data_IF_218542632512
#
_entry.id   IF_218542632512
#
_cell.length_a   1.000
_cell.length_b   1.000
_cell.length_c   1.000
_cell.angle_alpha   90.00
_cell.angle_beta   90.00
_cell.angle_gamma   90.00
#
_symmetry.space_group_name_H-M   'P 1'
#
loop_
_entity.id
_entity.type
_entity.pdbx_description
1 polymer ?
#
# COMPACT_ATOMS: atom_id res chain seq x y z
N UNK A 1 41.79 -18.29 17.46
CA UNK A 1 41.33 -17.40 18.15
C UNK A 1 41.26 -16.14 16.74
N UNK A 2 39.97 -16.23 16.55
CA UNK A 2 39.50 -14.77 15.03
C UNK A 2 38.31 -14.02 15.52
N UNK A 3 38.93 -12.75 16.28
CA UNK A 3 37.83 -12.00 16.65
C UNK A 3 37.00 -11.28 15.20
N UNK A 4 35.79 -11.29 15.10
CA UNK A 4 35.34 -10.62 14.06
C UNK A 4 34.27 -9.70 14.62
N UNK A 5 34.68 -8.54 15.00
CA UNK A 5 33.48 -7.56 15.01
C UNK A 5 32.41 -6.92 14.57
N UNK A 6 31.19 -7.33 14.83
CA UNK A 6 29.97 -6.99 14.03
C UNK A 6 29.78 -5.39 14.54
N UNK A 7 30.15 -5.01 14.08
CA UNK A 7 30.26 -2.77 13.86
C UNK A 7 28.47 -3.41 14.04
N UNK A 8 27.88 -2.41 14.84
CA UNK A 8 26.62 -2.14 14.12
C UNK A 8 25.80 -2.11 12.93
N UNK A 9 24.34 -2.68 12.55
CA UNK A 9 23.77 -2.41 11.57
C UNK A 9 22.16 -1.33 12.61
N UNK A 10 22.42 -0.51 12.53
CA UNK A 10 21.69 0.55 12.76
C UNK A 10 20.21 -0.05 12.11
N UNK A 11 19.55 -0.58 11.57
CA UNK A 11 18.15 -0.61 11.02
C UNK A 11 17.28 0.63 11.56
N UNK A 12 17.46 1.63 11.08
CA UNK A 12 16.61 2.66 11.43
C UNK A 12 15.65 2.50 11.57
N UNK A 13 14.90 3.43 12.17
CA UNK A 13 13.40 3.74 12.48
C UNK A 13 13.09 4.59 11.36
N UNK A 14 11.85 4.02 10.66
CA UNK A 14 10.93 5.04 9.95
C UNK A 14 10.05 4.02 9.94
N UNK A 15 8.66 3.41 10.80
CA UNK A 15 7.50 3.59 10.82
C UNK A 15 7.15 4.90 10.42
N UNK A 16 6.42 5.06 9.71
CA UNK A 16 6.29 6.38 9.29
C UNK A 16 4.77 6.68 9.42
N UNK A 17 4.84 6.66 10.73
CA UNK A 17 3.46 7.15 11.16
C UNK A 17 3.53 8.57 10.66
N UNK A 18 2.67 8.57 9.27
CA UNK A 18 2.45 9.36 8.61
C UNK A 18 1.12 10.05 9.89
N UNK A 19 1.50 10.44 10.88
CA UNK A 19 0.22 12.09 11.72
C UNK A 19 0.92 13.24 11.21
N UNK A 20 0.40 13.63 10.22
CA UNK A 20 0.71 14.74 9.61
C UNK A 20 0.02 15.65 10.20
N UNK A 21 -0.15 16.61 11.76
CA UNK A 21 -0.83 17.51 11.68
C UNK A 21 -1.12 18.54 10.91
N UNK A 22 -2.02 18.81 10.62
CA UNK A 22 -2.53 20.16 9.58
C UNK A 22 -1.47 21.05 8.89
N UNK A 23 -1.56 20.86 7.27
CA UNK A 23 -0.63 21.36 6.31
C UNK A 23 -1.19 21.54 5.25
N UNK A 24 -2.08 22.12 4.36
CA UNK A 24 -2.22 22.37 3.15
C UNK A 24 -1.65 21.55 1.84
N UNK A 25 -2.17 20.27 1.82
CA UNK A 25 -1.98 20.15 0.55
C UNK A 25 -2.92 20.08 -0.39
N UNK A 26 -2.73 20.29 -1.93
CA UNK A 26 -3.39 20.75 -2.64
C UNK A 26 -3.74 19.58 -3.33
N UNK A 27 -5.09 19.14 -4.22
CA UNK A 27 -5.36 18.03 -4.34
C UNK A 27 -4.40 17.76 -6.22
N UNK A 28 -4.21 16.25 -6.17
CA UNK A 28 -3.76 15.93 -7.32
C UNK A 28 -4.34 14.38 -7.57
N UNK A 29 -4.16 14.50 -9.09
CA UNK A 29 -4.96 13.83 -9.83
C UNK A 29 -4.61 12.19 -9.31
N UNK A 30 -5.82 11.44 -9.49
CA UNK A 30 -5.91 9.69 -9.16
C UNK A 30 -4.95 9.13 -9.67
N UNK A 31 -4.90 9.46 -10.91
CA UNK A 31 -3.87 9.00 -12.20
C UNK A 31 -2.66 9.06 -12.06
N UNK A 32 -2.18 10.29 -11.40
CA UNK A 32 -0.58 10.25 -11.20
C UNK A 32 0.51 9.33 -10.96
N UNK A 33 1.51 9.03 -11.54
CA UNK A 33 2.75 8.42 -11.28
C UNK A 33 2.96 7.91 -10.18
N UNK A 34 3.34 9.29 -9.24
CA UNK A 34 3.38 9.44 -8.12
C UNK A 34 2.67 8.91 -7.45
N UNK A 35 1.04 9.33 -7.49
CA UNK A 35 -0.04 8.50 -6.51
C UNK A 35 0.03 7.26 -6.40
N UNK A 36 -0.13 6.60 -7.73
CA UNK A 36 -0.16 5.23 -8.13
C UNK A 36 0.83 4.61 -7.29
N UNK A 37 2.47 4.53 -7.11
CA UNK A 37 3.24 4.39 -6.68
C UNK A 37 3.52 4.52 -5.20
N UNK A 38 3.01 5.32 -4.57
CA UNK A 38 3.07 5.84 -3.49
C UNK A 38 1.74 4.72 -2.68
N UNK A 39 0.83 4.88 -2.97
CA UNK A 39 -0.44 3.88 -2.57
C UNK A 39 -0.21 2.45 -2.63
N UNK A 40 0.03 2.32 -3.77
CA UNK A 40 0.48 0.94 -4.30
C UNK A 40 1.66 0.12 -3.47
N UNK A 41 2.89 0.82 -2.92
CA UNK A 41 3.95 0.49 -1.82
C UNK A 41 3.31 0.77 -0.57
N UNK A 42 2.39 1.70 -0.31
CA UNK A 42 1.79 2.05 0.95
C UNK A 42 0.84 0.21 1.27
N UNK A 43 -0.21 0.23 0.36
CA UNK A 43 -0.89 -0.79 0.56
C UNK A 43 -0.10 -2.48 0.46
N UNK A 44 0.44 -2.48 -0.43
CA UNK A 44 1.56 -3.71 -0.70
C UNK A 44 1.92 -3.96 0.95
N UNK A 45 2.77 -3.28 1.15
CA UNK A 45 3.50 -3.32 2.39
C UNK A 45 2.32 -3.62 3.76
N UNK A 46 1.59 -2.75 3.99
CA UNK A 46 0.60 -3.19 4.70
C UNK A 46 -0.14 -4.50 5.11
N UNK A 47 -0.51 -4.95 3.56
CA UNK A 47 -1.21 -5.73 3.47
C UNK A 47 -0.14 -7.06 3.52
N UNK A 48 1.00 -6.68 3.26
CA UNK A 48 2.41 -8.31 3.52
C UNK A 48 2.19 -8.04 4.96
N UNK A 49 2.76 -7.10 5.99
CA UNK A 49 2.74 -6.93 7.37
C UNK A 49 1.34 -7.63 8.01
N UNK A 50 0.30 -7.58 7.68
CA UNK A 50 -1.16 -7.96 8.05
C UNK A 50 -1.16 -9.51 8.39
N UNK A 51 -0.47 -9.90 6.65
CA UNK A 51 -0.49 -11.28 6.38
C UNK A 51 0.47 -12.07 7.44
N UNK A 52 1.78 -11.46 7.35
CA UNK A 52 2.59 -12.21 8.58
C UNK A 52 2.38 -11.82 10.13
N UNK A 53 1.65 -10.87 10.09
CA UNK A 53 0.61 -11.11 11.70
C UNK A 53 -0.43 -12.31 11.99
N UNK A 54 -1.42 -12.20 11.06
CA UNK A 54 -2.30 -13.17 10.89
C UNK A 54 -1.53 -14.90 10.57
N UNK A 55 -0.77 -15.16 10.08
CA UNK A 55 0.10 -16.11 9.73
C UNK A 55 1.47 -16.13 9.77
N UNK A 56 2.31 -16.77 9.85
CA UNK A 56 3.78 -17.08 9.91
C UNK A 56 4.22 -17.83 8.29
N UNK A 57 2.97 -18.61 7.69
CA UNK A 57 2.82 -19.23 6.74
C UNK A 57 3.29 -18.66 5.43
N UNK A 58 4.67 -19.36 4.35
CA UNK A 58 4.61 -18.81 3.52
C UNK A 58 3.89 -18.48 2.49
N UNK A 59 3.38 -19.75 2.47
CA UNK A 59 1.90 -19.42 0.90
C UNK A 59 1.33 -18.16 1.22
N UNK A 60 1.66 -17.21 2.30
CA UNK A 60 0.91 -15.65 1.82
C UNK A 60 1.75 -14.82 0.76
N UNK A 61 2.84 -14.85 1.15
CA UNK A 61 4.08 -14.48 0.53
C UNK A 61 4.13 -14.33 -1.27
N UNK A 62 3.22 -16.12 -1.61
CA UNK A 62 3.04 -15.73 -2.80
C UNK A 62 1.14 -15.21 -2.97
N UNK A 63 0.60 -14.42 -2.98
CA UNK A 63 -0.13 -13.66 -3.23
C UNK A 63 0.32 -12.22 -3.61
N UNK A 64 -0.05 -11.68 -4.46
CA UNK A 64 -0.29 -10.91 -5.07
C UNK A 64 -1.08 -9.94 -5.54
N UNK A 65 -0.65 -8.39 -5.08
CA UNK A 65 -1.96 -7.20 -5.40
C UNK A 65 -1.71 -6.49 -6.88
N UNK A 66 -2.99 -6.56 -7.71
CA UNK A 66 -2.82 -5.60 -8.40
C UNK A 66 -3.84 -4.60 -8.46
N UNK A 67 -3.08 -3.72 -8.80
CA UNK A 67 -3.82 -2.63 -9.18
C UNK A 67 -4.60 -1.82 -10.19
N UNK A 68 -5.41 -1.58 -10.20
CA UNK A 68 -5.82 -0.80 -11.67
C UNK A 68 -7.45 0.22 -11.50
N UNK A 69 -8.28 0.89 -12.44
CA UNK A 69 -8.70 1.98 -12.76
C UNK A 69 -8.55 2.47 -11.34
N UNK A 70 -7.44 3.36 -11.59
CA UNK A 70 -7.74 4.71 -10.43
C UNK A 70 -8.87 5.81 -10.96
N UNK A 71 -9.58 6.15 -10.23
CA UNK A 71 -10.74 7.52 -10.82
C UNK A 71 -10.80 8.20 -9.78
N UNK A 72 -11.04 9.68 -9.89
CA UNK A 72 -11.46 10.91 -8.97
C UNK A 72 -12.87 10.29 -9.04
N UNK A 73 -13.52 10.07 -7.87
CA UNK A 73 -14.11 10.50 -7.11
C UNK A 73 -15.25 11.50 -7.15
N UNK A 74 -14.35 12.55 -6.34
CA UNK A 74 -14.85 13.58 -5.86
C UNK A 74 -13.40 15.04 -5.85
N UNK A 75 -13.91 16.12 -5.51
CA UNK A 75 -12.22 16.98 -5.39
C UNK A 75 -12.71 17.52 -4.29
N UNK A 76 -11.98 17.60 -3.10
CA UNK A 76 -11.72 18.75 -2.17
C UNK A 76 -11.30 19.54 -2.17
N UNK A 77 -11.32 20.69 -1.24
CA UNK A 77 -9.93 21.86 -1.18
C UNK A 77 -8.47 21.29 -1.42
N UNK A 78 -8.31 20.44 -0.48
CA UNK A 78 -7.08 19.72 0.48
C UNK A 78 -6.57 18.38 -0.45
N UNK A 79 -7.70 18.23 -1.36
CA UNK A 79 -7.44 16.07 -1.58
C UNK A 79 -8.38 16.19 -2.81
N UNK A 80 -8.15 15.23 -3.77
CA UNK A 80 -8.84 14.04 -4.73
C UNK A 80 -9.38 13.32 -3.91
N UNK A 81 -10.56 12.88 -3.97
CA UNK A 81 -10.61 11.68 -3.42
C UNK A 81 -11.27 10.33 -4.46
N UNK A 82 -10.36 9.40 -4.56
CA UNK A 82 -9.70 8.25 -5.52
C UNK A 82 -10.14 6.81 -5.03
N UNK A 83 -10.48 6.37 -6.13
CA UNK A 83 -10.77 5.00 -6.35
C UNK A 83 -10.04 3.85 -6.78
N UNK A 84 -9.64 3.26 -6.38
CA UNK A 84 -8.72 2.00 -7.08
C UNK A 84 -9.27 0.91 -7.27
N UNK A 85 -9.26 -0.26 -7.80
CA UNK A 85 -9.47 -1.58 -7.73
C UNK A 85 -8.47 -2.61 -7.48
N UNK A 86 -8.45 -3.25 -5.89
CA UNK A 86 -7.24 -3.99 -6.01
C UNK A 86 -7.82 -5.55 -6.29
N UNK A 87 -6.83 -6.01 -6.83
CA UNK A 87 -6.80 -7.78 -7.39
C UNK A 87 -5.98 -8.19 -6.61
N UNK A 88 -6.67 -8.74 -5.18
CA UNK A 88 -5.87 -10.24 -5.11
C UNK A 88 -6.02 -11.53 -5.81
N UNK A 89 -4.19 -12.04 -6.07
CA UNK A 89 -3.73 -12.90 -7.02
C UNK A 89 -3.22 -13.90 -6.38
N UNK A 90 -3.29 -15.06 -6.52
CA UNK A 90 -2.30 -16.25 -5.88
C UNK A 90 -1.45 -17.11 -6.96
N UNK A 91 -0.02 -16.89 -6.95
CA UNK A 91 0.83 -17.28 -7.89
C UNK A 91 1.52 -18.78 -7.53
N UNK A 92 1.46 -19.06 -6.24
CA UNK A 92 1.77 -20.20 -5.80
C UNK A 92 1.30 -21.60 -6.21
N UNK A 93 1.11 -22.84 -5.63
CA UNK A 93 0.81 -24.16 -6.03
C UNK A 93 0.03 -24.81 -5.25
N UNK A 94 -0.23 -23.73 -3.62
CA UNK A 94 -0.88 -24.58 -2.99
C UNK A 94 -2.21 -24.54 -3.32
N UNK A 95 -3.11 -25.73 -3.21
CA UNK A 95 -4.88 -25.55 -4.11
C UNK A 95 -5.59 -25.27 -3.38
N UNK A 96 -5.51 -24.90 -1.81
CA UNK A 96 -6.73 -24.30 -1.38
C UNK A 96 -6.32 -22.40 -1.47
N UNK A 97 -4.98 -22.54 -1.64
CA UNK A 97 -4.95 -20.61 -1.68
C UNK A 97 -5.42 -20.37 -3.65
N UNK A 98 -4.90 -21.60 -4.62
CA UNK A 98 -5.15 -21.21 -5.63
C UNK A 98 -6.65 -21.35 -5.75
N UNK A 99 -7.69 -22.45 -4.94
CA UNK A 99 -9.21 -22.18 -5.11
C UNK A 99 -9.54 -20.73 -4.73
N UNK A 100 -9.23 -19.94 -3.53
CA UNK A 100 -9.59 -19.15 -2.79
C UNK A 100 -8.94 -17.24 -3.81
N UNK A 101 -7.97 -17.91 -4.25
CA UNK A 101 -7.08 -16.34 -4.84
C UNK A 101 -6.83 -16.79 -6.23
N UNK A 102 -6.63 -17.86 -6.96
CA UNK A 102 -6.23 -18.23 -7.97
C UNK A 102 -7.09 -17.47 -9.24
N UNK A 103 -6.47 -17.40 -10.33
CA UNK A 103 -6.89 -17.10 -11.58
C UNK A 103 -7.50 -14.93 -11.19
N UNK A 104 -7.18 -14.53 -10.90
CA UNK A 104 -7.34 -12.87 -10.40
C UNK A 104 -8.73 -13.28 -9.27
N UNK A 105 -9.05 -14.34 -8.58
CA UNK A 105 -8.96 -14.04 -7.17
C UNK A 105 -10.38 -12.45 -6.52
N UNK A 106 -9.89 -12.05 -5.45
CA UNK A 106 -11.37 -11.02 -5.08
C UNK A 106 -10.79 -9.66 -5.60
N UNK A 107 -11.93 -8.71 -5.96
CA UNK A 107 -11.69 -7.79 -5.90
C UNK A 107 -12.25 -6.58 -5.32
N UNK A 108 -11.78 -5.79 -4.99
CA UNK A 108 -11.93 -4.22 -3.93
C UNK A 108 -12.16 -3.23 -3.93
N UNK A 109 -12.71 -1.94 -4.39
CA UNK A 109 -12.58 -0.76 -4.46
C UNK A 109 -12.05 0.00 -3.37
N UNK A 110 -11.23 0.15 -3.43
CA UNK A 110 -10.58 1.10 -1.93
C UNK A 110 -10.87 2.13 -2.51
N UNK A 111 -11.48 3.20 -1.55
CA UNK A 111 -11.18 4.35 -1.41
C UNK A 111 -10.12 5.18 -0.71
N UNK A 112 -9.33 6.42 -1.23
CA UNK A 112 -8.22 7.02 -0.58
C UNK A 112 -8.66 8.61 -1.35
N UNK A 113 -8.17 9.62 -0.13
CA UNK A 113 -7.24 11.10 -0.28
C UNK A 113 -6.05 11.36 -1.14
N UNK A 114 -6.12 11.60 -2.10
CA UNK A 114 -4.30 11.78 -2.67
C UNK A 114 -4.45 13.47 -2.03
N UNK A 115 -3.24 14.06 -1.93
CA UNK A 115 -2.91 14.89 -1.92
C UNK A 115 -1.68 15.45 -1.97
N UNK A 116 -0.97 16.53 -2.67
CA UNK A 116 0.15 17.39 -2.57
C UNK A 116 0.53 17.81 -1.37
N UNK A 117 2.02 17.65 -0.87
CA UNK A 117 2.10 18.52 0.29
C UNK A 117 2.77 19.53 -0.31
N UNK A 118 3.01 20.67 0.50
CA UNK A 118 4.32 21.83 0.06
C UNK A 118 5.58 21.61 0.08
N UNK A 119 5.93 20.54 0.90
CA UNK A 119 7.58 19.96 0.19
C UNK A 119 7.63 18.93 -0.79
N UNK A 120 6.51 18.61 -1.83
CA UNK A 120 5.86 17.94 -2.98
C UNK A 120 6.04 16.77 -2.70
N UNK A 121 6.42 16.37 -1.56
CA UNK A 121 5.14 14.75 -1.01
C UNK A 121 4.21 14.51 -1.86
N UNK A 122 3.79 13.50 -2.29
CA UNK A 122 1.92 12.99 -2.06
C UNK A 122 1.94 12.15 -0.55
N UNK A 123 0.72 12.44 -0.24
CA UNK A 123 -0.09 12.10 0.83
C UNK A 123 -1.00 11.73 0.81
N UNK A 124 -0.93 9.80 0.82
CA UNK A 124 -2.18 9.30 0.70
C UNK A 124 -3.04 8.95 2.18
N UNK A 125 -4.42 9.47 1.96
CA UNK A 125 -5.12 8.53 3.21
C UNK A 125 -6.45 7.83 2.94
N UNK A 126 -6.11 6.97 3.57
CA UNK A 126 -7.21 5.86 3.66
C UNK A 126 -8.45 6.33 3.91
N UNK A 127 -9.51 6.22 3.19
CA UNK A 127 -10.87 6.29 3.54
C UNK A 127 -11.31 5.16 3.35
N UNK A 128 -11.31 4.21 4.61
CA UNK A 128 -11.96 2.84 4.31
C UNK A 128 -12.74 2.70 5.95
N UNK A 129 -13.86 2.61 5.74
CA UNK A 129 -14.90 1.98 5.36
C UNK A 129 -16.32 2.65 5.61
#
# INVERSE_FOLDING_TARGET
MIKLVVKGVVLSACVVAFVGCSGGGEPIACDDAEVKKTFETQHTQKYQENMKKMSNDKKFDDITLNFSNYKTLSSESDKNICQVKITMGYIGNDAEMQKMYGGGGISLNVKFGASKLSDGKIEIEQIDR
#
